data_IF_204024301658
#
_entry.id   IF_204024301658
#
_cell.length_a   1.000
_cell.length_b   1.000
_cell.length_c   1.000
_cell.angle_alpha   90.00
_cell.angle_beta   90.00
_cell.angle_gamma   90.00
#
_symmetry.space_group_name_H-M   'P 1'
#
loop_
_entity.id
_entity.type
_entity.pdbx_description
1 polymer ?
#
# COMPACT_ATOMS: atom_id res chain seq x y z
N UNK A 1 31.83 -29.91 8.20
CA UNK A 1 31.63 -31.11 6.86
C UNK A 1 31.57 -30.43 5.37
N UNK A 2 31.81 -30.69 4.45
CA UNK A 2 31.03 -30.01 2.90
C UNK A 2 30.13 -30.22 2.38
N UNK A 3 29.79 -29.70 1.71
CA UNK A 3 28.22 -30.33 1.43
C UNK A 3 28.45 -32.06 0.63
N UNK A 4 29.66 -32.44 0.12
CA UNK A 4 29.73 -33.89 -0.22
C UNK A 4 29.44 -34.76 1.18
N UNK A 5 30.11 -34.24 2.02
CA UNK A 5 30.22 -35.20 3.37
C UNK A 5 29.01 -35.54 4.01
N UNK A 6 28.30 -34.62 3.85
CA UNK A 6 26.71 -34.73 3.92
C UNK A 6 25.90 -35.27 3.49
N UNK A 7 26.49 -35.47 2.27
CA UNK A 7 25.63 -35.95 1.19
C UNK A 7 25.69 -37.45 1.08
N UNK A 8 27.47 -38.06 1.52
CA UNK A 8 27.46 -39.29 1.94
C UNK A 8 26.71 -39.86 2.98
N UNK A 9 26.81 -39.05 4.31
CA UNK A 9 26.48 -39.58 5.75
C UNK A 9 24.51 -39.87 5.56
N UNK A 10 23.64 -38.96 4.82
CA UNK A 10 22.69 -38.76 4.08
C UNK A 10 22.07 -40.20 3.64
N UNK A 11 23.21 -40.34 2.64
CA UNK A 11 22.75 -42.17 1.74
C UNK A 11 23.56 -43.18 2.48
N UNK A 12 24.17 -42.86 3.67
CA UNK A 12 24.35 -43.83 3.69
C UNK A 12 23.34 -44.34 5.16
N UNK A 13 22.93 -43.31 5.84
CA UNK A 13 21.92 -43.78 6.66
C UNK A 13 20.76 -43.97 5.87
N UNK A 14 20.18 -43.72 5.08
CA UNK A 14 19.14 -43.53 4.02
C UNK A 14 18.91 -45.57 3.42
N UNK A 15 19.92 -46.09 3.46
CA UNK A 15 20.13 -47.39 2.90
C UNK A 15 20.62 -48.32 4.12
N UNK A 16 20.88 -47.76 5.08
CA UNK A 16 20.21 -48.43 6.59
C UNK A 16 19.56 -48.24 7.14
N UNK A 17 18.17 -47.59 6.75
CA UNK A 17 17.00 -47.79 7.10
C UNK A 17 16.34 -48.88 6.30
N UNK A 18 15.95 -49.92 7.57
CA UNK A 18 15.19 -51.60 7.08
C UNK A 18 13.90 -50.89 7.28
N UNK A 19 12.98 -51.55 6.36
CA UNK A 19 11.47 -51.50 6.04
C UNK A 19 10.62 -50.45 5.29
N UNK A 20 9.42 -50.70 4.91
CA UNK A 20 9.00 -49.95 4.02
C UNK A 20 9.18 -48.17 4.65
N UNK A 21 8.95 -46.89 3.45
CA UNK A 21 8.94 -45.76 3.66
C UNK A 21 7.84 -45.22 4.67
N UNK A 22 8.26 -44.65 5.85
CA UNK A 22 6.96 -44.13 6.54
C UNK A 22 6.20 -43.34 5.61
N UNK A 23 4.67 -43.26 5.53
CA UNK A 23 3.95 -42.30 4.79
C UNK A 23 3.89 -41.25 4.98
N UNK A 24 4.30 -40.57 5.85
CA UNK A 24 4.62 -39.31 6.32
C UNK A 24 5.60 -38.88 5.51
N UNK A 25 6.67 -39.64 5.01
CA UNK A 25 8.47 -39.15 4.56
C UNK A 25 7.68 -39.30 3.41
N UNK A 26 6.84 -40.35 2.67
CA UNK A 26 6.30 -40.17 1.40
C UNK A 26 5.16 -39.01 0.68
N UNK A 27 4.64 -38.73 1.61
CA UNK A 27 3.42 -37.53 1.72
C UNK A 27 4.41 -35.87 1.85
N UNK A 28 5.57 -36.04 2.22
CA UNK A 28 6.33 -34.89 2.55
C UNK A 28 6.72 -34.64 1.13
N UNK A 29 7.67 -35.87 0.93
CA UNK A 29 8.10 -35.99 -0.49
C UNK A 29 7.16 -35.43 -1.76
N UNK A 30 6.20 -35.92 -1.88
CA UNK A 30 5.15 -35.74 -2.59
C UNK A 30 4.54 -34.32 -2.88
N UNK A 31 4.33 -33.50 -1.25
CA UNK A 31 4.09 -32.26 -1.56
C UNK A 31 5.33 -31.18 -1.72
N UNK A 32 6.32 -31.60 -1.20
CA UNK A 32 7.65 -30.83 -1.56
C UNK A 32 7.58 -31.04 -2.92
N UNK A 33 7.67 -32.16 -3.78
CA UNK A 33 7.61 -31.85 -5.62
C UNK A 33 6.72 -30.88 -6.06
N UNK A 34 5.35 -31.18 -5.49
CA UNK A 34 4.16 -30.49 -5.67
C UNK A 34 4.80 -28.69 -5.90
N UNK A 35 5.10 -28.41 -5.05
CA UNK A 35 5.35 -27.18 -4.63
C UNK A 35 6.89 -26.29 -5.34
N UNK A 36 7.92 -27.81 -5.86
CA UNK A 36 8.89 -27.36 -6.59
C UNK A 36 8.44 -27.06 -7.77
N UNK A 37 7.42 -27.99 -8.72
CA UNK A 37 6.67 -28.05 -9.76
C UNK A 37 6.09 -26.72 -9.80
N UNK A 38 5.34 -26.54 -9.20
CA UNK A 38 4.50 -25.03 -9.15
C UNK A 38 5.18 -24.25 -9.53
N UNK A 39 6.33 -23.84 -8.37
CA UNK A 39 7.48 -22.90 -8.31
C UNK A 39 7.82 -22.61 -9.68
N UNK A 40 8.40 -23.58 -10.73
CA UNK A 40 8.50 -23.48 -12.36
C UNK A 40 7.47 -23.30 -12.92
N UNK A 41 6.13 -23.39 -12.61
CA UNK A 41 5.32 -22.44 -13.30
C UNK A 41 5.12 -21.67 -13.45
N UNK A 42 5.27 -20.76 -12.06
CA UNK A 42 4.89 -19.58 -11.87
C UNK A 42 6.25 -18.64 -12.53
N UNK A 43 7.25 -19.12 -12.52
CA UNK A 43 8.49 -18.26 -13.03
C UNK A 43 8.58 -18.52 -14.58
N UNK A 44 7.87 -19.85 -15.32
CA UNK A 44 7.10 -19.47 -16.74
C UNK A 44 6.35 -18.77 -17.25
N UNK A 45 5.37 -18.36 -16.12
CA UNK A 45 4.22 -17.46 -16.34
C UNK A 45 4.80 -15.84 -16.00
N UNK A 46 5.14 -15.97 -15.06
CA UNK A 46 6.06 -14.45 -14.80
C UNK A 46 7.23 -14.23 -16.47
N UNK A 47 8.00 -15.02 -17.17
CA UNK A 47 8.90 -14.89 -17.66
C UNK A 47 8.13 -14.20 -18.66
N UNK A 48 6.64 -14.69 -19.18
CA UNK A 48 6.02 -14.15 -20.60
C UNK A 48 4.78 -13.22 -20.53
N UNK A 49 4.38 -12.65 -18.91
CA UNK A 49 3.55 -11.76 -18.64
C UNK A 49 4.29 -10.27 -18.01
N UNK A 50 5.58 -10.62 -17.74
CA UNK A 50 5.88 -8.93 -17.17
C UNK A 50 6.73 -8.65 -18.69
N UNK A 51 5.91 -7.73 -19.71
CA UNK A 51 6.34 -7.18 -20.24
C UNK A 51 6.71 -5.73 -20.76
N UNK A 52 6.80 -5.12 -21.34
CA UNK A 52 7.15 -3.40 -21.83
C UNK A 52 5.55 -2.94 -22.00
N UNK A 53 4.94 -3.53 -22.66
CA UNK A 53 2.81 -3.27 -22.95
C UNK A 53 2.13 -3.85 -21.93
N UNK A 54 2.40 -4.47 -21.15
CA UNK A 54 1.43 -5.08 -19.87
C UNK A 54 2.00 -3.85 -18.59
N UNK A 55 2.99 -3.47 -18.60
CA UNK A 55 3.48 -2.66 -17.76
C UNK A 55 3.31 -1.18 -18.16
N UNK A 56 2.84 -0.76 -19.67
CA UNK A 56 1.85 0.15 -20.01
C UNK A 56 0.62 0.38 -20.07
N UNK A 57 0.53 -0.89 -19.93
CA UNK A 57 -1.44 -1.06 -19.92
C UNK A 57 -1.58 -0.83 -18.34
N UNK A 58 -0.44 -1.47 -17.76
CA UNK A 58 -1.34 -1.33 -15.77
C UNK A 58 -0.75 0.15 -15.89
N UNK A 59 0.05 0.93 -16.16
CA UNK A 59 0.44 2.36 -15.90
C UNK A 59 -0.74 3.45 -16.18
N UNK A 60 -1.58 2.89 -17.80
CA UNK A 60 -2.57 3.32 -18.12
C UNK A 60 -3.98 3.64 -17.45
N UNK A 61 -4.30 2.06 -16.81
CA UNK A 61 -5.28 1.96 -16.55
C UNK A 61 -4.95 2.90 -14.49
N UNK A 62 -3.83 3.19 -14.09
CA UNK A 62 -3.76 3.09 -12.88
C UNK A 62 -3.50 4.87 -12.84
N UNK A 63 -2.56 5.15 -14.03
CA UNK A 63 -2.24 6.50 -13.98
C UNK A 63 -3.11 7.53 -14.78
N UNK A 64 -2.87 7.03 -15.93
CA UNK A 64 -3.07 7.85 -17.03
C UNK A 64 -4.93 8.42 -17.62
N UNK A 65 -5.30 6.99 -17.27
CA UNK A 65 -6.75 7.72 -17.42
C UNK A 65 -7.37 7.47 -16.22
N UNK A 66 -6.73 7.62 -14.66
CA UNK A 66 -7.37 8.25 -13.68
C UNK A 66 -7.73 9.44 -13.80
N UNK A 67 -8.53 9.93 -13.18
CA UNK A 67 -9.34 11.34 -12.60
C UNK A 67 -7.82 11.76 -11.85
N UNK A 68 -7.59 12.99 -12.50
CA UNK A 68 -6.81 13.68 -11.97
C UNK A 68 -7.15 13.87 -10.86
N UNK A 69 -6.36 13.42 -9.66
CA UNK A 69 -6.33 14.01 -7.93
C UNK A 69 -6.02 15.36 -7.67
N UNK A 70 -6.22 16.23 -6.94
CA UNK A 70 -6.18 17.79 -6.91
C UNK A 70 -5.00 17.85 -5.69
N UNK A 71 -4.09 18.55 -6.21
CA UNK A 71 -3.46 18.92 -5.10
C UNK A 71 -3.46 20.69 -4.68
N UNK A 72 -2.84 20.98 -3.25
CA UNK A 72 -3.71 21.96 -3.00
C UNK A 72 -2.38 22.73 -2.64
N UNK A 73 -2.28 23.69 -2.33
CA UNK A 73 -1.26 24.70 -1.70
C UNK A 73 -1.93 25.19 -0.78
N UNK A 74 -1.55 25.34 0.51
CA UNK A 74 -2.42 25.72 1.21
C UNK A 74 -1.67 26.85 2.60
N UNK A 75 -2.10 27.69 3.38
CA UNK A 75 -1.18 28.11 4.68
C UNK A 75 -2.23 27.99 6.00
N UNK A 76 -2.04 28.32 6.99
CA UNK A 76 -2.87 27.90 8.07
C UNK A 76 -2.13 28.78 9.54
N UNK A 77 -3.26 29.11 10.02
CA UNK A 77 -3.07 29.59 11.66
C UNK A 77 -3.62 28.47 12.50
N UNK A 78 -3.06 28.13 13.80
CA UNK A 78 -3.41 27.03 14.47
C UNK A 78 -3.66 27.88 15.75
N UNK A 79 -4.79 27.97 16.28
CA UNK A 79 -5.16 28.30 17.79
C UNK A 79 -5.95 27.29 18.82
N UNK A 80 -5.67 27.71 20.18
CA UNK A 80 -6.23 26.77 20.67
C UNK A 80 -7.70 26.99 21.17
N UNK A 81 -8.45 28.24 20.83
CA UNK A 81 -9.85 28.30 20.78
C UNK A 81 -10.70 28.80 19.85
N UNK A 82 -11.76 28.36 19.59
CA UNK A 82 -12.56 28.71 18.48
C UNK A 82 -12.76 30.21 18.67
N UNK A 83 -12.72 30.89 19.52
CA UNK A 83 -13.38 32.41 19.47
C UNK A 83 -11.79 33.11 19.20
N UNK A 84 -10.66 32.73 19.24
CA UNK A 84 -9.13 32.93 18.79
C UNK A 84 -9.10 32.92 17.40
N UNK A 85 -9.87 31.63 16.97
CA UNK A 85 -9.90 31.32 15.25
C UNK A 85 -11.12 32.26 14.41
N UNK A 86 -12.25 32.94 15.06
CA UNK A 86 -13.12 33.27 14.72
C UNK A 86 -12.69 34.94 14.61
N UNK A 87 -11.92 35.58 15.84
CA UNK A 87 -11.13 36.98 15.68
C UNK A 87 -9.98 37.44 14.88
N UNK A 88 -9.35 36.40 14.39
CA UNK A 88 -8.33 36.19 13.57
C UNK A 88 -9.09 36.07 11.97
N UNK A 89 -10.56 35.18 11.68
CA UNK A 89 -10.89 35.62 10.42
C UNK A 89 -11.33 36.52 9.91
N UNK A 90 -12.07 37.68 11.20
CA UNK A 90 -12.46 38.80 10.64
C UNK A 90 -11.37 39.32 10.96
N UNK A 91 -10.29 39.68 11.11
CA UNK A 91 -8.97 40.71 11.11
C UNK A 91 -8.70 39.89 9.46
N UNK A 92 -8.23 38.95 9.17
CA UNK A 92 -7.82 38.67 7.77
C UNK A 92 -9.30 39.30 6.95
N UNK A 93 -10.16 39.41 6.71
CA UNK A 93 -11.53 40.15 6.03
C UNK A 93 -11.34 41.16 6.19
N UNK A 94 -10.53 41.69 7.24
CA UNK A 94 -10.66 43.33 7.23
C UNK A 94 -9.54 43.62 6.30
N UNK A 95 -8.54 42.81 5.52
CA UNK A 95 -7.14 43.12 5.12
C UNK A 95 -6.03 43.24 5.85
N UNK A 96 -5.90 41.91 6.45
CA UNK A 96 -4.49 41.54 7.23
C UNK A 96 -4.05 40.91 6.21
N UNK A 97 -2.52 40.92 6.59
CA UNK A 97 -1.88 40.50 6.03
C UNK A 97 -1.71 38.81 6.83
N UNK A 98 -1.79 37.98 5.67
CA UNK A 98 -2.14 36.78 6.68
C UNK A 98 -0.77 35.81 7.19
N UNK A 99 0.19 35.89 6.42
CA UNK A 99 1.89 35.54 6.64
C UNK A 99 2.01 35.95 7.77
N UNK A 100 1.78 37.13 7.87
CA UNK A 100 2.38 37.99 9.37
C UNK A 100 1.55 37.74 10.46
N UNK A 101 0.52 37.86 10.40
CA UNK A 101 -1.27 36.86 11.36
C UNK A 101 -0.79 35.69 11.81
N UNK A 102 -0.41 35.09 10.74
CA UNK A 102 0.71 33.63 11.31
C UNK A 102 2.00 33.69 11.97
N UNK A 103 2.15 34.69 11.92
CA UNK A 103 4.00 34.57 12.75
C UNK A 103 3.27 35.21 13.98
N UNK A 104 3.31 36.08 14.43
CA UNK A 104 2.24 36.22 15.60
C UNK A 104 1.34 35.59 16.24
N UNK A 105 0.44 34.40 16.01
CA UNK A 105 -0.49 34.09 16.66
C UNK A 105 -0.81 32.49 16.39
N UNK A 106 -0.09 32.11 15.19
CA UNK A 106 -0.32 30.54 15.46
C UNK A 106 0.63 29.78 16.41
N UNK A 107 0.40 28.94 16.80
CA UNK A 107 0.59 28.15 17.95
C UNK A 107 1.19 26.56 16.93
N UNK A 108 0.92 26.39 15.84
CA UNK A 108 1.55 25.55 14.70
C UNK A 108 3.07 25.73 14.55
N UNK A 109 3.57 24.49 14.10
CA UNK A 109 4.89 24.35 13.35
C UNK A 109 4.98 25.52 12.32
N UNK A 110 3.96 25.62 10.99
CA UNK A 110 4.47 26.39 9.91
C UNK A 110 3.97 28.28 10.68
N UNK A 111 3.58 28.59 11.67
CA UNK A 111 3.61 29.79 12.31
C UNK A 111 4.55 30.53 11.60
N UNK A 112 6.08 30.42 12.43
CA UNK A 112 7.00 30.98 11.82
C UNK A 112 7.69 31.53 10.34
N UNK A 113 7.34 30.45 9.27
CA UNK A 113 7.39 30.45 8.40
C UNK A 113 6.11 31.08 7.43
N UNK A 114 4.83 31.66 8.30
CA UNK A 114 3.75 32.42 7.42
C UNK A 114 2.73 31.41 7.42
N UNK A 115 2.62 30.41 8.19
CA UNK A 115 1.70 29.46 8.44
C UNK A 115 1.81 28.28 6.95
N UNK A 116 2.92 28.35 5.89
CA UNK A 116 2.56 27.77 4.44
C UNK A 116 3.08 26.22 4.44
N UNK A 117 2.46 25.31 4.13
CA UNK A 117 2.19 24.20 4.23
C UNK A 117 2.89 23.73 2.97
N UNK A 118 2.79 23.95 1.86
CA UNK A 118 3.41 23.82 0.71
C UNK A 118 1.86 23.65 -0.20
N UNK A 119 2.24 22.48 -1.18
CA UNK A 119 1.69 21.16 -1.99
C UNK A 119 1.78 20.07 -1.00
N UNK A 120 -0.21 19.50 -1.08
CA UNK A 120 -0.24 18.68 -0.90
C UNK A 120 -1.36 18.11 -1.39
N UNK A 121 -1.33 16.35 -1.25
CA UNK A 121 -2.24 15.70 -2.03
C UNK A 121 -3.22 15.28 -0.99
N UNK A 122 -4.41 14.78 -1.35
CA UNK A 122 -4.96 13.86 -0.47
C UNK A 122 -4.57 12.51 0.04
N UNK A 123 -4.88 12.93 1.78
CA UNK A 123 -3.96 12.04 2.92
C UNK A 123 -3.09 12.40 3.60
N UNK A 124 -2.85 13.61 2.98
CA UNK A 124 -1.42 14.34 3.58
C UNK A 124 -1.73 14.62 4.95
N UNK A 125 -3.16 15.25 5.38
CA UNK A 125 -3.49 16.07 6.30
C UNK A 125 -4.38 15.45 7.44
N UNK A 126 -5.09 15.76 8.42
CA UNK A 126 -6.19 15.60 8.89
C UNK A 126 -7.47 15.65 8.28
N UNK A 127 -8.29 14.08 8.11
CA UNK A 127 -9.57 14.75 7.47
C UNK A 127 -10.44 15.82 7.46
N UNK A 128 -10.48 16.31 8.91
CA UNK A 128 -11.53 17.73 8.72
C UNK A 128 -10.87 18.57 8.09
N UNK A 129 -9.28 18.74 7.98
CA UNK A 129 -8.62 19.83 7.45
C UNK A 129 -8.86 19.45 6.03
N UNK A 130 -8.46 18.37 5.62
CA UNK A 130 -8.45 18.10 3.96
C UNK A 130 -10.04 18.60 3.32
N UNK A 131 -11.09 17.98 4.28
CA UNK A 131 -12.80 18.25 4.05
C UNK A 131 -12.82 19.65 3.45
N UNK A 132 -12.12 20.92 4.56
CA UNK A 132 -12.55 22.17 4.66
C UNK A 132 -11.78 22.31 3.21
N UNK A 133 -10.76 21.95 2.80
CA UNK A 133 -9.60 22.63 2.08
C UNK A 133 -10.52 22.53 0.49
N UNK A 134 -10.82 20.86 0.17
CA UNK A 134 -11.76 20.45 -0.67
C UNK A 134 -12.92 21.18 -1.47
N UNK A 135 -13.51 21.74 0.05
CA UNK A 135 -14.81 22.84 -0.11
C UNK A 135 -14.24 24.48 -0.73
N UNK A 136 -13.27 24.75 -0.53
CA UNK A 136 -13.16 25.76 -1.04
C UNK A 136 -12.31 26.33 -2.32
N UNK A 137 -12.43 27.65 -2.95
CA UNK A 137 -11.93 27.71 -4.20
C UNK A 137 -10.38 28.98 -3.48
N UNK A 138 -9.18 28.72 -5.15
CA UNK A 138 -8.16 29.55 -4.41
C UNK A 138 -8.22 30.97 -4.18
N UNK A 139 -7.63 31.41 -3.49
CA UNK A 139 -7.68 32.69 -2.62
C UNK A 139 -8.59 32.95 -1.53
N UNK A 140 -9.68 32.19 -0.96
CA UNK A 140 -10.42 31.91 0.16
C UNK A 140 -9.89 31.64 1.44
N UNK A 141 -10.82 32.39 2.43
CA UNK A 141 -10.25 31.80 3.85
C UNK A 141 -11.14 31.01 4.55
N UNK A 142 -11.05 29.81 4.66
CA UNK A 142 -11.99 29.14 5.88
C UNK A 142 -12.43 29.93 6.70
N UNK A 143 -13.48 29.66 7.40
CA UNK A 143 -14.23 29.55 8.72
C UNK A 143 -13.55 28.75 9.94
N UNK A 144 -13.49 28.82 11.03
CA UNK A 144 -12.35 28.22 11.81
C UNK A 144 -12.50 26.82 11.65
N UNK A 145 -11.95 25.98 11.45
CA UNK A 145 -12.27 24.56 11.21
C UNK A 145 -11.36 23.36 12.73
N UNK A 146 -12.35 22.72 13.06
CA UNK A 146 -11.94 22.34 14.36
C UNK A 146 -11.16 21.12 14.16
N UNK A 147 -10.25 20.22 14.56
CA UNK A 147 -8.78 19.33 14.57
C UNK A 147 -9.06 18.71 15.56
N UNK A 148 -8.33 17.81 15.80
CA UNK A 148 -7.63 17.53 17.53
C UNK A 148 -6.25 18.54 18.42
N UNK A 149 -5.78 18.97 16.99
CA UNK A 149 -5.02 19.93 17.32
C UNK A 149 -5.38 21.31 17.76
N UNK A 150 -6.55 21.45 17.70
CA UNK A 150 -7.60 22.81 18.09
C UNK A 150 -7.72 23.57 16.77
N UNK A 151 -7.99 24.80 16.88
CA UNK A 151 -8.97 25.56 15.89
C UNK A 151 -7.70 26.01 14.73
N UNK A 152 -7.91 25.51 13.11
CA UNK A 152 -7.52 25.74 12.17
C UNK A 152 -7.90 27.15 11.48
N UNK A 153 -7.49 28.28 11.05
CA UNK A 153 -7.75 29.10 9.43
C UNK A 153 -7.22 29.34 8.54
N UNK A 154 -7.94 28.30 8.03
CA UNK A 154 -6.92 28.03 6.74
C UNK A 154 -7.31 29.01 5.14
N UNK A 155 -5.76 29.11 4.73
CA UNK A 155 -5.88 30.06 3.32
C UNK A 155 -5.38 29.41 2.48
N UNK A 156 -6.14 28.74 1.08
CA UNK A 156 -6.13 27.92 0.23
C UNK A 156 -5.54 29.34 -0.93
N UNK A 157 -4.20 28.68 -1.09
CA UNK A 157 -3.38 29.90 -1.91
C UNK A 157 -3.57 29.38 -3.60
N UNK A 158 -3.51 27.90 -3.51
CA UNK A 158 -3.73 27.54 -5.29
C UNK A 158 -4.26 25.95 -4.94
N UNK A 159 -4.31 25.46 -6.33
CA UNK A 159 -5.54 24.04 -6.72
C UNK A 159 -4.69 23.84 -7.77
N UNK A 160 -4.24 22.61 -7.85
CA UNK A 160 -3.68 21.98 -9.18
C UNK A 160 -3.89 20.65 -9.37
N UNK A 161 -4.24 20.08 -10.66
CA UNK A 161 -4.30 19.01 -10.51
C UNK A 161 -2.70 17.91 -10.45
N UNK A 162 -2.54 17.13 -9.77
CA UNK A 162 -1.27 16.07 -9.52
C UNK A 162 -1.07 15.88 -10.83
N UNK A 163 0.20 15.74 -11.32
CA UNK A 163 0.67 14.84 -13.01
C UNK A 163 0.85 13.61 -12.40
N UNK A 164 0.22 12.96 -13.40
CA UNK A 164 0.82 11.73 -13.09
C UNK A 164 2.50 11.38 -12.91
N UNK A 165 2.82 10.63 -12.08
CA UNK A 165 4.41 10.18 -12.42
C UNK A 165 4.71 9.58 -13.12
N UNK A 166 6.02 9.84 -13.69
CA UNK A 166 6.36 9.14 -14.14
C UNK A 166 6.43 7.77 -15.07
N UNK A 167 5.93 6.86 -15.81
CA UNK A 167 6.29 5.10 -15.65
C UNK A 167 7.54 5.27 -15.21
N UNK A 168 8.40 5.56 -15.56
CA UNK A 168 10.14 4.87 -14.73
C UNK A 168 9.97 4.96 -13.04
N UNK A 169 9.33 6.31 -12.27
CA UNK A 169 9.37 6.25 -11.22
C UNK A 169 8.12 5.55 -10.84
N UNK A 170 7.47 4.31 -11.15
CA UNK A 170 6.73 4.09 -10.91
C UNK A 170 6.66 2.39 -11.20
N UNK A 171 7.82 2.26 -12.34
CA UNK A 171 7.77 0.87 -13.06
C UNK A 171 7.81 -0.28 -11.50
N UNK A 172 8.75 0.05 -10.98
CA UNK A 172 8.44 -1.71 -9.75
C UNK A 172 7.05 -1.75 -9.13
N UNK A 173 7.03 -0.93 -8.92
CA UNK A 173 5.25 -1.04 -8.17
C UNK A 173 4.51 -1.62 -9.26
N UNK A 174 4.89 -1.00 -10.59
CA UNK A 174 3.49 -1.51 -11.22
C UNK A 174 4.18 -3.16 -11.59
N UNK A 175 5.43 -3.33 -12.02
CA UNK A 175 6.12 -4.86 -12.15
C UNK A 175 5.20 -5.72 -11.24
N UNK A 176 5.26 -5.53 -9.46
CA UNK A 176 5.10 -6.32 -8.70
C UNK A 176 3.15 -6.23 -8.92
N UNK A 177 2.50 -5.47 -9.44
CA UNK A 177 1.42 -5.88 -9.62
C UNK A 177 0.86 -6.50 -10.91
N UNK A 178 1.77 -6.49 -12.02
CA UNK A 178 1.56 -7.14 -13.22
C UNK A 178 1.79 -8.48 -12.88
N UNK A 179 2.89 -8.90 -11.86
CA UNK A 179 3.24 -10.14 -11.54
C UNK A 179 2.15 -11.13 -10.15
N UNK A 180 1.53 -10.21 -10.21
CA UNK A 180 0.32 -10.71 -8.87
C UNK A 180 -0.80 -11.05 -9.52
N UNK A 181 -1.43 -9.73 -10.48
CA UNK A 181 -2.64 -9.96 -11.48
C UNK A 181 -2.49 -11.80 -12.51
N UNK A 182 -1.14 -11.44 -13.19
CA UNK A 182 -0.67 -12.52 -13.70
C UNK A 182 -0.73 -14.24 -13.27
N UNK A 183 -0.05 -14.22 -12.55
CA UNK A 183 -0.34 -15.34 -11.23
C UNK A 183 -1.48 -15.58 -10.83
N UNK A 184 -2.21 -14.77 -10.73
CA UNK A 184 -3.47 -14.99 -9.76
C UNK A 184 -4.61 -15.48 -11.22
N UNK A 185 -4.58 -14.92 -12.25
CA UNK A 185 -5.76 -15.02 -13.27
C UNK A 185 -4.96 -16.58 -13.96
N UNK A 186 -3.75 -16.46 -14.08
CA UNK A 186 -3.17 -18.05 -14.59
C UNK A 186 -3.76 -19.34 -13.29
N UNK A 187 -3.65 -18.93 -11.98
CA UNK A 187 -4.23 -20.05 -11.26
C UNK A 187 -5.57 -20.29 -11.08
N UNK A 188 -6.32 -19.10 -11.15
CA UNK A 188 -7.97 -18.70 -11.27
C UNK A 188 -8.05 -20.24 -12.49
N UNK A 189 -7.50 -19.52 -13.88
CA UNK A 189 -7.79 -20.13 -15.15
C UNK A 189 -7.73 -21.96 -14.64
N UNK A 190 -6.70 -21.86 -14.14
CA UNK A 190 -6.30 -23.44 -14.38
C UNK A 190 -6.83 -24.66 -12.94
N UNK A 191 -7.64 -23.61 -12.42
CA UNK A 191 -8.60 -24.23 -10.97
C UNK A 191 -10.12 -24.66 -11.77
N UNK A 192 -10.43 -23.12 -12.65
CA UNK A 192 -11.33 -23.14 -13.09
C UNK A 192 -11.32 -24.70 -14.41
N UNK A 193 -10.75 -24.88 -15.19
CA UNK A 193 -10.41 -25.56 -15.51
C UNK A 193 -9.73 -27.42 -15.13
N UNK A 194 -10.15 -27.31 -14.03
CA UNK A 194 -9.30 -28.80 -13.24
C UNK A 194 -10.57 -29.19 -12.70
N UNK A 195 -10.92 -30.38 -12.86
CA UNK A 195 -12.04 -31.37 -11.72
C UNK A 195 -11.42 -31.31 -10.44
N UNK A 196 -11.92 -30.58 -9.46
CA UNK A 196 -11.76 -30.73 -8.18
C UNK A 196 -12.51 -31.08 -7.41
N UNK A 197 -12.32 -32.61 -6.80
CA UNK A 197 -12.95 -33.10 -5.94
C UNK A 197 -12.72 -32.75 -4.38
N UNK A 198 -13.74 -32.09 -3.70
CA UNK A 198 -13.51 -31.70 -2.36
C UNK A 198 -14.10 -32.29 -1.27
N UNK A 199 -14.50 -33.71 -1.43
CA UNK A 199 -15.29 -35.05 -0.74
C UNK A 199 -14.81 -35.31 0.77
N UNK A 200 -13.19 -35.50 0.57
CA UNK A 200 -12.29 -35.69 1.43
C UNK A 200 -12.11 -35.09 2.41
N UNK A 201 -11.74 -33.35 2.04
CA UNK A 201 -11.61 -32.34 2.87
C UNK A 201 -12.97 -32.19 3.82
N UNK A 202 -14.43 -32.26 3.78
CA UNK A 202 -15.38 -32.01 4.79
C UNK A 202 -14.90 -32.71 5.82
N UNK A 203 -15.07 -31.51 6.99
CA UNK A 203 -14.96 -31.63 8.40
C UNK A 203 -13.84 -32.08 8.93
N UNK A 204 -12.51 -31.94 7.81
CA UNK A 204 -10.91 -31.29 8.51
C UNK A 204 -10.67 -30.66 9.53
N UNK A 205 -10.21 -30.29 10.15
CA UNK A 205 -9.68 -29.25 11.34
C UNK A 205 -8.83 -28.37 10.53
N UNK A 206 -8.49 -27.31 9.80
CA UNK A 206 -6.93 -26.80 9.69
C UNK A 206 -6.32 -27.12 10.95
N UNK A 207 -6.33 -27.24 11.86
CA UNK A 207 -5.91 -26.51 12.84
C UNK A 207 -5.12 -28.16 13.59
N UNK A 208 -5.50 -28.88 12.93
CA UNK A 208 -4.12 -30.24 12.92
C UNK A 208 -2.68 -29.69 11.66
N UNK A 209 -2.91 -29.09 11.27
CA UNK A 209 -2.07 -28.71 10.58
C UNK A 209 -0.68 -27.94 11.92
N UNK A 210 -1.11 -27.45 12.50
CA UNK A 210 -0.43 -27.27 13.28
C UNK A 210 -0.02 -27.09 14.76
N UNK A 211 -0.56 -28.56 14.86
CA UNK A 211 -0.55 -29.19 16.01
C UNK A 211 0.50 -30.86 15.95
N UNK A 212 0.69 -31.29 14.47
CA UNK A 212 1.57 -32.21 14.00
C UNK A 212 2.59 -31.79 14.99
N UNK A 213 3.31 -32.35 16.05
CA UNK A 213 4.46 -33.16 16.63
C UNK A 213 4.80 -34.24 15.66
N UNK A 214 5.68 -33.81 14.99
CA UNK A 214 6.16 -34.87 14.07
C UNK A 214 7.27 -35.60 14.95
N UNK A 215 6.42 -36.51 15.91
CA UNK A 215 7.12 -37.54 16.97
C UNK A 215 6.18 -38.59 17.32
N UNK A 216 6.48 -39.92 17.13
CA UNK A 216 6.60 -41.13 17.67
C UNK A 216 6.01 -42.01 16.24
#
# INVERSE_FOLDING_TARGET
PGILDQLIQQTALEKSYEGDVPKRVELSMENERRSLIAGEAIEKILATAVTDEALQAAYDATYANAEPTKEFNASHILVETEDEAKAIVEELKGGADFAATAREKSTGPSGPGGGSLGWFGAGAMVPEFETAVAAMEAGDISDPVQTQFGWHVIKLNEVRNAEAPALEDVREELEQQVRSEAVTAAVDALVADADVNRDGAEGIDPSVLSTVTLGE
#
